data_IF_886048561134
#
_entry.id   IF_886048561134
#
_cell.length_a   1.000
_cell.length_b   1.000
_cell.length_c   1.000
_cell.angle_alpha   90.00
_cell.angle_beta   90.00
_cell.angle_gamma   90.00
#
_symmetry.space_group_name_H-M   'P 1'
#
loop_
_entity.id
_entity.type
_entity.pdbx_description
1 polymer ?
#
# COMPACT_ATOMS: atom_id res chain seq x y z
N UNK A 1 12.73 -6.58 -22.44
CA UNK A 1 11.63 -5.87 -21.47
C UNK A 1 10.38 -5.51 -22.40
N UNK A 2 9.66 -6.26 -22.74
CA UNK A 2 8.67 -6.09 -23.37
C UNK A 2 7.47 -5.17 -22.71
N UNK A 3 7.21 -4.44 -23.57
CA UNK A 3 6.02 -2.93 -22.76
C UNK A 3 5.09 -3.74 -21.88
N UNK A 4 4.32 -4.77 -21.75
CA UNK A 4 3.26 -5.87 -21.28
C UNK A 4 3.81 -6.25 -20.23
N UNK A 5 5.32 -6.63 -19.65
CA UNK A 5 5.53 -7.30 -18.34
C UNK A 5 5.52 -6.31 -17.45
N UNK A 6 4.26 -7.01 -16.49
CA UNK A 6 3.73 -6.20 -15.31
C UNK A 6 4.38 -6.68 -14.39
N UNK A 7 4.76 -7.83 -13.86
CA UNK A 7 5.75 -8.26 -12.78
C UNK A 7 6.49 -7.56 -12.52
N UNK A 8 7.84 -6.69 -13.07
CA UNK A 8 9.02 -6.41 -12.53
C UNK A 8 8.41 -4.93 -11.89
N UNK A 9 7.15 -4.08 -12.59
CA UNK A 9 6.55 -2.89 -12.26
C UNK A 9 5.85 -3.17 -10.62
N UNK A 10 5.43 -4.24 -10.55
CA UNK A 10 5.03 -4.89 -9.16
C UNK A 10 5.37 -4.92 -8.32
N UNK A 11 6.76 -5.61 -8.50
CA UNK A 11 7.66 -5.86 -7.97
C UNK A 11 8.62 -4.46 -7.53
N UNK A 12 8.94 -3.54 -8.33
CA UNK A 12 9.34 -2.34 -7.86
C UNK A 12 8.67 -1.28 -6.94
N UNK A 13 7.21 -1.38 -7.00
CA UNK A 13 6.51 -0.80 -6.41
C UNK A 13 6.36 -1.71 -4.90
N UNK A 14 6.58 -2.69 -4.45
CA UNK A 14 6.33 -3.55 -3.53
C UNK A 14 8.03 -2.74 -2.68
N UNK A 15 8.34 -2.91 -3.13
CA UNK A 15 9.84 -2.17 -2.51
C UNK A 15 9.72 -0.97 -2.40
N UNK A 16 9.08 0.08 -2.60
CA UNK A 16 9.09 1.49 -2.31
C UNK A 16 8.85 1.88 -0.74
N UNK A 17 9.86 2.58 -0.71
CA UNK A 17 10.00 2.82 0.78
C UNK A 17 9.01 4.07 1.50
N UNK A 18 8.83 4.82 0.79
CA UNK A 18 7.82 5.67 0.70
C UNK A 18 6.36 5.39 0.89
N UNK A 19 6.08 4.10 -0.10
CA UNK A 19 4.85 3.75 -0.04
C UNK A 19 4.50 2.69 1.42
N UNK A 20 5.42 2.10 1.72
CA UNK A 20 5.53 1.37 2.78
C UNK A 20 5.22 2.32 4.21
N UNK A 21 5.33 3.28 3.95
CA UNK A 21 5.56 4.49 5.32
C UNK A 21 4.42 4.74 5.40
N UNK A 22 3.80 5.12 3.99
CA UNK A 22 2.43 5.78 4.21
C UNK A 22 1.40 4.81 4.68
N UNK A 23 1.74 3.41 4.48
CA UNK A 23 0.76 2.53 4.52
C UNK A 23 0.67 1.69 6.00
N UNK A 24 1.75 1.91 6.77
CA UNK A 24 2.08 1.64 8.07
C UNK A 24 1.62 3.15 8.99
N UNK A 25 1.98 4.08 8.84
CA UNK A 25 1.17 5.56 9.14
C UNK A 25 -0.35 5.33 9.25
N UNK A 26 -0.79 4.97 7.85
CA UNK A 26 -2.54 4.35 7.79
C UNK A 26 -2.85 3.45 8.56
N UNK A 27 -2.52 2.77 8.78
CA UNK A 27 -2.66 1.29 9.88
C UNK A 27 -2.48 2.03 11.41
N UNK A 28 -1.39 2.54 11.66
CA UNK A 28 -1.40 3.49 12.73
C UNK A 28 -2.93 4.22 13.05
N UNK A 29 -2.93 5.49 11.87
CA UNK A 29 -3.98 6.43 12.30
C UNK A 29 -5.32 5.72 12.39
N UNK A 30 -5.44 4.62 11.59
CA UNK A 30 -6.51 3.98 11.67
C UNK A 30 -7.01 2.82 12.90
N UNK A 31 -5.75 2.82 13.60
CA UNK A 31 -5.64 1.84 15.14
C UNK A 31 -6.13 3.24 15.93
N UNK A 32 -5.60 4.09 16.10
CA UNK A 32 -5.72 5.12 17.08
C UNK A 32 -7.59 5.92 16.88
N UNK A 33 -7.71 5.93 15.77
CA UNK A 33 -9.23 6.31 15.42
C UNK A 33 -10.49 5.08 15.45
N UNK A 34 -10.54 3.93 15.72
CA UNK A 34 -11.14 2.97 15.97
C UNK A 34 -12.26 2.89 16.27
N UNK A 35 -12.20 3.57 17.18
CA UNK A 35 -13.28 4.01 18.48
C UNK A 35 -14.48 5.24 17.61
N UNK A 36 -14.20 5.51 16.66
CA UNK A 36 -15.00 6.52 15.97
C UNK A 36 -15.73 6.35 14.46
N UNK A 37 -14.46 5.58 13.94
CA UNK A 37 -14.78 5.40 12.51
C UNK A 37 -14.88 4.07 11.63
N UNK A 38 -13.86 3.13 12.89
CA UNK A 38 -14.23 1.56 12.78
C UNK A 38 -12.36 1.91 12.02
N UNK A 39 -12.06 0.52 11.51
CA UNK A 39 -10.97 -0.14 10.99
C UNK A 39 -10.89 -0.17 9.71
N UNK A 40 -12.00 -0.40 9.00
CA UNK A 40 -12.07 -0.95 7.80
C UNK A 40 -12.37 0.44 6.85
N UNK A 41 -12.88 1.49 7.07
CA UNK A 41 -13.17 2.79 6.25
C UNK A 41 -11.83 3.86 5.89
N UNK A 42 -11.39 3.82 6.87
CA UNK A 42 -9.18 4.19 6.43
C UNK A 42 -8.85 3.48 6.05
N UNK A 43 -8.56 2.54 6.46
CA UNK A 43 -7.69 1.07 5.59
C UNK A 43 -8.31 1.18 4.12
N UNK A 44 -9.21 1.18 3.77
CA UNK A 44 -9.32 1.20 2.19
C UNK A 44 -9.58 2.65 1.35
N UNK A 45 -9.80 4.05 1.83
CA UNK A 45 -9.35 5.35 1.86
C UNK A 45 -8.12 5.15 1.19
N UNK A 46 -7.10 4.90 2.44
CA UNK A 46 -5.70 4.98 2.73
C UNK A 46 -4.74 4.59 1.71
N UNK A 47 -5.45 3.08 1.18
CA UNK A 47 -4.76 1.71 0.02
C UNK A 47 -4.99 2.76 -1.26
N UNK A 48 -6.24 3.01 -1.36
CA UNK A 48 -6.59 4.26 -2.73
C UNK A 48 -5.72 5.27 -2.96
N UNK A 49 -5.43 5.95 -1.59
CA UNK A 49 -4.90 7.33 -1.64
C UNK A 49 -3.50 7.17 -1.71
N UNK A 50 -2.69 5.99 -1.54
CA UNK A 50 -1.61 5.90 -1.37
C UNK A 50 -1.52 5.07 -3.02
N UNK A 51 -2.05 4.58 -3.56
CA UNK A 51 -1.82 3.81 -4.78
C UNK A 51 -1.71 5.11 -5.78
N UNK A 52 -2.48 6.11 -5.55
CA UNK A 52 -2.63 7.55 -6.21
C UNK A 52 -1.31 8.23 -6.35
N UNK A 53 -1.39 8.75 -4.88
CA UNK A 53 -0.11 9.83 -4.19
C UNK A 53 1.11 9.15 -4.88
N UNK A 54 1.58 7.83 -4.89
CA UNK A 54 2.48 7.71 -4.42
C UNK A 54 3.57 7.56 -6.34
N UNK A 55 2.71 7.36 -6.89
CA UNK A 55 3.20 7.71 -8.75
C UNK A 55 3.00 8.96 -9.06
N UNK A 56 2.19 10.14 -8.03
CA UNK A 56 2.46 11.32 -8.56
C UNK A 56 3.21 12.20 -8.12
N UNK A 57 3.58 11.54 -6.87
CA UNK A 57 5.11 12.33 -5.77
C UNK A 57 6.54 12.03 -6.19
N UNK A 58 6.36 10.29 -6.74
CA UNK A 58 7.67 9.56 -6.84
C UNK A 58 8.06 9.52 -8.42
N UNK A 59 9.49 9.39 -8.63
CA UNK A 59 9.91 9.83 -9.82
C UNK A 59 9.22 8.27 -10.54
N UNK A 60 8.48 8.71 -11.51
CA UNK A 60 8.00 8.01 -12.43
C UNK A 60 8.66 6.53 -12.70
N UNK A 61 8.31 5.66 -12.25
CA UNK A 61 8.75 4.47 -13.75
C UNK A 61 8.96 4.87 -15.16
N UNK A 62 9.95 4.87 -15.61
CA UNK A 62 10.38 5.06 -17.14
C UNK A 62 9.59 4.41 -18.13
N UNK A 63 8.90 5.01 -18.54
CA UNK A 63 8.03 3.91 -19.92
C UNK A 63 6.70 3.56 -19.41
N UNK A 64 6.35 3.58 -17.86
CA UNK A 64 5.06 2.85 -17.80
C UNK A 64 4.40 4.34 -17.50
N UNK A 65 2.40 4.00 -18.53
CA UNK A 65 1.84 5.15 -18.39
C UNK A 65 1.52 5.58 -16.66
N UNK A 66 0.56 6.42 -16.25
CA UNK A 66 0.07 6.82 -15.16
C UNK A 66 -0.57 5.86 -14.72
N UNK A 67 -2.23 5.63 -15.35
CA UNK A 67 -2.89 4.64 -14.63
C UNK A 67 -2.81 3.09 -14.45
N UNK A 68 -1.74 2.67 -15.56
CA UNK A 68 -1.09 1.29 -15.24
C UNK A 68 -0.09 1.19 -14.00
N UNK A 69 0.66 2.32 -13.72
CA UNK A 69 1.47 2.58 -12.16
C UNK A 69 0.12 2.43 -11.23
N UNK A 70 -1.04 2.80 -10.98
CA UNK A 70 -1.88 3.55 -10.28
C UNK A 70 -2.41 2.14 -10.00
N UNK A 71 -2.84 1.09 -11.20
CA UNK A 71 -3.55 0.01 -11.47
C UNK A 71 -3.01 -1.20 -10.37
N UNK A 72 -1.08 -1.20 -10.57
CA UNK A 72 -0.79 -2.19 -9.96
C UNK A 72 -0.26 -1.48 -9.08
N UNK A 73 -0.08 -0.16 -8.41
CA UNK A 73 -0.18 0.39 -7.13
C UNK A 73 -1.13 -0.57 -6.18
N UNK A 74 -2.22 -0.41 -6.74
CA UNK A 74 -3.30 -0.96 -5.77
C UNK A 74 -3.28 -2.27 -5.32
N UNK A 75 -2.72 -2.91 -6.31
CA UNK A 75 -2.40 -4.49 -5.99
C UNK A 75 -1.31 -4.88 -4.91
N UNK A 76 0.05 -3.75 -5.56
CA UNK A 76 0.86 -4.08 -4.15
C UNK A 76 0.17 -3.26 -2.79
N UNK A 77 -0.27 -2.00 -2.61
CA UNK A 77 -1.01 -1.86 -1.15
C UNK A 77 -1.82 -2.36 -0.50
N UNK A 78 -2.51 -3.60 -1.75
CA UNK A 78 -3.25 -4.15 -0.32
C UNK A 78 -2.38 -5.08 0.20
N UNK A 79 -1.90 -5.89 -0.85
CA UNK A 79 -0.63 -6.98 -0.48
C UNK A 79 0.37 -6.66 0.76
N UNK A 80 0.57 -5.50 0.90
CA UNK A 80 1.71 -4.67 1.98
C UNK A 80 0.57 -4.55 3.11
N UNK A 81 -0.41 -4.13 3.12
CA UNK A 81 -1.68 -4.32 4.27
C UNK A 81 -1.84 -5.54 4.49
N UNK A 82 -2.14 -6.36 3.76
CA UNK A 82 -2.27 -7.65 3.93
C UNK A 82 -0.93 -8.75 5.41
N UNK A 83 -0.07 -7.80 4.96
CA UNK A 83 1.09 -8.89 5.37
C UNK A 83 0.73 -7.97 6.73
N UNK A 84 0.95 -7.00 6.64
CA UNK A 84 1.20 -5.88 7.95
C UNK A 84 0.15 -6.38 8.88
N UNK A 85 -1.25 -6.58 8.55
CA UNK A 85 -1.86 -6.83 9.05
C UNK A 85 -2.06 -7.96 9.81
N UNK A 86 -1.79 -8.89 8.56
CA UNK A 86 -1.45 -10.87 9.63
C UNK A 86 -0.17 -10.48 10.24
N UNK A 87 1.01 -10.11 10.49
CA UNK A 87 2.01 -9.94 11.33
C UNK A 87 1.72 -9.33 12.81
N UNK A 88 0.39 -8.43 12.33
CA UNK A 88 -0.11 -8.05 13.93
C UNK A 88 -0.93 -8.44 14.48
N UNK A 89 -1.56 -9.31 14.13
CA UNK A 89 -2.47 -10.38 14.11
C UNK A 89 -1.83 -11.62 15.16
N UNK A 90 -0.57 -12.34 14.60
CA UNK A 90 0.34 -12.80 14.87
C UNK A 90 0.62 -12.25 16.38
N UNK A 91 1.67 -10.74 16.04
CA UNK A 91 1.96 -10.19 17.41
C UNK A 91 0.99 -10.40 18.29
N UNK A 92 -0.21 -10.10 18.23
CA UNK A 92 -1.46 -9.53 19.16
C UNK A 92 -1.64 -11.06 19.91
N UNK A 93 -1.48 -12.20 19.35
CA UNK A 93 -1.73 -13.61 19.80
C UNK A 93 -0.64 -14.01 20.50
N UNK A 94 0.74 -13.69 20.42
CA UNK A 94 2.18 -13.90 21.17
C UNK A 94 2.32 -13.00 22.12
N UNK A 95 1.52 -11.83 22.47
CA UNK A 95 0.99 -10.98 23.62
C UNK A 95 0.70 -10.82 24.64
N UNK A 96 -0.72 -12.16 24.06
CA UNK A 96 -1.25 -12.52 24.77
C UNK A 96 -0.80 -12.78 25.88
#
# INVERSE_FOLDING_TARGET
MTMTDLAPVVAAQLMDPFRIALILGLIYTAQRNAAVTGWIVPLLAGVVFVAVIAPATAVKVAGTPFMVQVATGLVANTIILGIALGLWAIYRRVKG
#
